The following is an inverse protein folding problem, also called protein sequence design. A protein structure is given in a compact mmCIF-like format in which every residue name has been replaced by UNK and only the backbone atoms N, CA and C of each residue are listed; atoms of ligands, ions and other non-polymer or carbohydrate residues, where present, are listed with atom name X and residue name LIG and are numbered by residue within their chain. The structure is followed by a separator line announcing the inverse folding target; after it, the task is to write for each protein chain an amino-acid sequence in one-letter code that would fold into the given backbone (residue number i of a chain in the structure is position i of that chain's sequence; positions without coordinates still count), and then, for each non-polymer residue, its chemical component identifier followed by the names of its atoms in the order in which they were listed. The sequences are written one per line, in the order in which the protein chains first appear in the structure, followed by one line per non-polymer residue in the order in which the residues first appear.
data_IF_925913970575
#
_entry.id   IF_925913970575
#
_cell.length_a   1.000
_cell.length_b   1.000
_cell.length_c   1.000
_cell.angle_alpha   90.00
_cell.angle_beta   90.00
_cell.angle_gamma   90.00
#
_symmetry.space_group_name_H-M   'P 1'
#
loop_
_entity.id
_entity.type
_entity.pdbx_description
1 polymer ?
#
# COMPACT_ATOMS: atom_id res chain seq x y z
N UNK A 1 -39.64 -0.81 4.77
CA UNK A 1 -39.46 -0.74 2.79
C UNK A 1 -39.57 0.59 2.66
N UNK A 2 -38.72 1.12 2.77
CA UNK A 2 -37.85 2.71 2.56
C UNK A 2 -38.01 3.09 1.14
N UNK A 3 -39.09 4.22 0.42
CA UNK A 3 -39.70 4.90 -0.19
C UNK A 3 -38.59 5.25 -1.33
N UNK A 4 -38.11 4.74 -2.24
CA UNK A 4 -36.97 4.93 -3.02
C UNK A 4 -37.26 6.24 -4.06
N UNK A 5 -37.56 6.98 -3.18
CA UNK A 5 -37.85 8.96 -4.07
C UNK A 5 -36.86 9.26 -5.09
N UNK A 6 -37.69 9.58 -5.75
CA UNK A 6 -36.62 10.42 -6.89
C UNK A 6 -35.41 11.59 -6.45
N UNK A 7 -34.23 11.26 -6.48
CA UNK A 7 -33.47 11.88 -5.77
C UNK A 7 -32.84 12.89 -7.24
N UNK A 8 -33.18 14.16 -6.98
CA UNK A 8 -32.31 14.87 -8.65
C UNK A 8 -30.81 14.83 -8.61
N UNK A 9 -30.59 15.58 -10.03
CA UNK A 9 -28.98 15.07 -9.90
C UNK A 9 -28.04 15.85 -9.29
N UNK A 10 -28.53 16.52 -8.82
CA UNK A 10 -27.56 17.94 -8.18
C UNK A 10 -27.93 17.12 -6.37
N UNK A 11 -28.41 16.35 -6.18
CA UNK A 11 -28.73 15.98 -4.81
C UNK A 11 -27.37 15.23 -4.31
N UNK A 12 -26.80 15.71 -3.38
CA UNK A 12 -25.35 15.24 -2.79
C UNK A 12 -25.84 13.82 -1.80
N UNK A 13 -25.51 12.76 -2.97
CA UNK A 13 -25.49 11.38 -2.03
C UNK A 13 -24.21 11.08 -1.23
N UNK A 14 -24.43 11.60 0.47
CA UNK A 14 -23.78 11.26 1.04
C UNK A 14 -22.66 9.72 1.16
N UNK A 15 -23.93 9.45 0.79
CA UNK A 15 -22.89 7.70 0.65
C UNK A 15 -22.71 7.14 -0.09
N UNK A 16 -22.45 7.68 -1.60
CA UNK A 16 -21.71 7.54 -2.91
C UNK A 16 -20.36 8.39 -2.25
N UNK A 17 -20.65 9.73 -1.49
CA UNK A 17 -19.03 10.53 -1.38
C UNK A 17 -18.46 9.81 -0.78
N UNK A 18 -19.14 9.65 0.42
CA UNK A 18 -18.31 8.60 1.84
C UNK A 18 -17.62 7.50 1.47
N UNK A 19 -18.23 6.41 0.31
CA UNK A 19 -17.54 5.60 -0.61
C UNK A 19 -16.10 6.35 -1.37
N UNK A 20 -16.26 7.13 -2.22
CA UNK A 20 -15.13 7.98 -3.25
C UNK A 20 -14.26 8.24 -1.96
N UNK A 21 -14.45 8.76 -0.82
CA UNK A 21 -13.59 9.62 -0.26
C UNK A 21 -12.77 8.49 0.88
N UNK A 22 -13.25 7.07 0.84
CA UNK A 22 -13.14 6.44 1.89
C UNK A 22 -11.67 5.48 2.21
N UNK A 23 -10.77 6.19 0.90
CA UNK A 23 -9.53 5.88 1.24
C UNK A 23 -8.60 6.97 2.22
N UNK A 24 -9.03 8.15 1.93
CA UNK A 24 -8.81 9.30 2.78
C UNK A 24 -9.27 8.88 4.26
N UNK A 25 -10.55 8.85 4.64
CA UNK A 25 -10.82 8.35 5.93
C UNK A 25 -10.09 7.23 6.60
N UNK A 26 -9.23 5.99 5.75
CA UNK A 26 -8.85 4.81 6.35
C UNK A 26 -7.37 5.90 6.43
N UNK A 27 -7.07 6.85 5.47
CA UNK A 27 -5.31 6.77 5.77
C UNK A 27 -5.69 8.05 7.39
N UNK A 28 -6.50 8.91 7.63
CA UNK A 28 -7.16 9.45 8.75
C UNK A 28 -6.43 8.55 9.90
N UNK A 29 -7.05 7.63 9.76
CA UNK A 29 -7.71 6.37 11.14
C UNK A 29 -5.78 5.87 11.75
N UNK A 30 -4.92 5.77 10.47
CA UNK A 30 -3.17 5.98 10.61
C UNK A 30 -2.53 7.18 10.88
N UNK A 31 -2.94 7.97 10.64
CA UNK A 31 -2.46 9.47 10.53
C UNK A 31 -2.54 10.44 11.90
N UNK A 32 -4.06 10.16 12.36
CA UNK A 32 -4.39 11.34 13.22
C UNK A 32 -4.49 10.89 14.80
N UNK A 33 -3.50 9.77 14.97
CA UNK A 33 -3.66 8.86 16.32
C UNK A 33 -3.17 9.89 16.92
N UNK A 34 -3.11 9.69 18.41
CA UNK A 34 -2.85 10.46 19.50
C UNK A 34 -1.18 10.33 19.98
N UNK A 35 -1.23 9.10 19.59
CA UNK A 35 0.40 8.54 20.29
C UNK A 35 0.80 7.50 18.97
N UNK A 36 1.79 7.57 18.11
CA UNK A 36 2.03 6.28 17.31
C UNK A 36 2.32 5.26 17.58
N UNK A 37 1.81 4.29 16.42
CA UNK A 37 2.26 2.95 17.24
C UNK A 37 3.93 2.52 17.22
N UNK A 38 4.21 1.77 18.00
CA UNK A 38 5.59 0.84 18.31
C UNK A 38 5.74 0.48 17.09
N UNK A 39 6.96 0.06 16.73
CA UNK A 39 7.31 -0.33 15.68
C UNK A 39 6.93 -2.12 15.56
N UNK A 40 6.71 -2.88 15.02
CA UNK A 40 6.40 -4.37 15.02
C UNK A 40 7.26 -5.13 14.27
N UNK A 41 7.74 -6.59 15.23
CA UNK A 41 8.85 -7.31 14.18
C UNK A 41 8.36 -8.00 13.77
N UNK A 42 8.78 -8.98 12.37
CA UNK A 42 8.14 -9.70 11.48
C UNK A 42 7.92 -10.85 12.09
N UNK A 43 7.85 -10.75 13.62
CA UNK A 43 7.12 -12.24 14.46
C UNK A 43 5.79 -12.04 14.47
N UNK A 44 5.68 -10.79 14.92
CA UNK A 44 4.51 -10.25 14.74
C UNK A 44 3.73 -10.43 14.27
N UNK A 45 4.06 -10.03 12.49
CA UNK A 45 3.50 -10.54 11.99
C UNK A 45 3.16 -11.52 11.17
N UNK A 46 3.87 -12.38 11.95
CA UNK A 46 3.65 -13.85 11.66
C UNK A 46 2.86 -14.22 12.18
N UNK A 47 2.51 -13.71 13.44
CA UNK A 47 1.72 -14.25 14.27
C UNK A 47 0.17 -13.72 14.20
N UNK A 48 0.06 -12.41 13.69
CA UNK A 48 -1.13 -11.92 12.94
C UNK A 48 -1.41 -12.76 11.71
N UNK A 49 -0.86 -13.11 10.92
CA UNK A 49 -1.15 -14.14 10.07
C UNK A 49 -1.34 -15.50 10.19
N UNK A 50 -0.94 -16.14 11.39
CA UNK A 50 -1.54 -17.58 12.05
C UNK A 50 -2.63 -17.20 12.82
N UNK A 51 -2.97 -15.80 13.73
CA UNK A 51 -4.20 -15.77 14.16
C UNK A 51 -5.58 -15.24 13.56
N UNK A 52 -5.34 -14.70 12.48
CA UNK A 52 -7.06 -14.06 11.26
C UNK A 52 -6.69 -15.30 9.79
N UNK A 53 -7.51 -16.15 9.84
CA UNK A 53 -7.80 -16.91 9.30
C UNK A 53 -8.26 -15.84 7.75
N UNK A 54 -8.72 -14.86 7.93
CA UNK A 54 -9.36 -13.98 6.88
C UNK A 54 -8.08 -13.38 6.03
N UNK A 55 -7.68 -11.97 7.12
CA UNK A 55 -7.08 -11.35 7.17
C UNK A 55 -5.00 -11.37 7.25
N UNK A 56 -5.27 -12.55 7.75
CA UNK A 56 -3.93 -13.40 7.85
C UNK A 56 -3.18 -13.71 5.94
N UNK A 57 -3.90 -14.33 5.49
CA UNK A 57 -3.20 -15.05 3.86
C UNK A 57 -3.25 -13.45 3.16
N UNK A 58 -4.19 -12.80 3.43
CA UNK A 58 -4.29 -11.41 2.44
C UNK A 58 -3.08 -10.51 2.77
N UNK A 59 -2.79 -10.03 4.27
CA UNK A 59 -1.42 -9.79 4.55
C UNK A 59 -0.24 -10.01 3.63
N UNK A 60 -0.17 -11.47 3.62
CA UNK A 60 0.92 -12.18 3.71
C UNK A 60 1.15 -12.36 2.24
N UNK A 61 0.30 -12.10 1.45
CA UNK A 61 0.53 -11.99 -0.27
C UNK A 61 0.52 -9.95 -0.33
N UNK A 62 0.20 -9.13 0.51
CA UNK A 62 0.69 -7.54 0.50
C UNK A 62 2.33 -7.58 0.62
N UNK A 63 2.47 -8.32 1.85
CA UNK A 63 3.76 -7.83 2.24
C UNK A 63 4.94 -8.85 1.25
N UNK A 64 4.51 -9.61 0.69
CA UNK A 64 5.23 -10.17 -0.75
C UNK A 64 5.34 -9.15 -2.16
N UNK A 65 3.94 -9.03 -2.17
CA UNK A 65 4.07 -7.96 -3.22
C UNK A 65 4.55 -6.49 -2.65
N UNK A 66 4.78 -6.08 -1.73
CA UNK A 66 5.83 -4.91 -1.40
C UNK A 66 7.24 -5.61 -1.28
N UNK A 67 7.51 -6.32 -1.03
CA UNK A 67 8.56 -7.35 -1.50
C UNK A 67 9.17 -7.20 -2.78
N UNK A 68 8.27 -7.44 -3.58
CA UNK A 68 9.01 -7.33 -4.71
C UNK A 68 9.07 -6.56 -5.72
N UNK A 69 7.56 -5.27 -4.83
CA UNK A 69 8.15 -3.80 -5.25
C UNK A 69 9.51 -2.92 -5.01
N UNK A 70 9.46 -3.62 -3.74
CA UNK A 70 11.09 -2.54 -3.71
C UNK A 70 12.40 -3.27 -3.88
N UNK A 71 12.65 -4.68 -4.50
CA UNK A 71 13.50 -5.30 -5.14
C UNK A 71 13.43 -4.67 -6.75
N UNK A 72 12.41 -4.71 -7.21
CA UNK A 72 11.99 -4.00 -8.71
C UNK A 72 12.57 -2.26 -8.65
N UNK A 73 12.05 -1.75 -7.71
CA UNK A 73 12.74 -0.24 -7.62
C UNK A 73 14.06 0.15 -6.97
N UNK A 74 14.86 -1.09 -6.88
CA UNK A 74 16.08 -1.23 -6.26
C UNK A 74 17.38 -1.54 -7.64
N UNK A 75 16.55 -2.64 -8.06
CA UNK A 75 16.84 -2.93 -9.88
C UNK A 75 16.83 -1.89 -10.63
N UNK A 76 15.82 -1.23 -10.94
CA UNK A 76 15.63 -0.28 -11.60
C UNK A 76 16.22 1.23 -11.48
N UNK A 77 16.50 1.58 -10.22
CA UNK A 77 17.23 2.29 -10.01
C UNK A 77 18.29 2.54 -10.03
N UNK A 78 18.94 1.52 -9.89
CA UNK A 78 20.47 1.14 -9.72
C UNK A 78 20.61 1.07 -11.66
N UNK A 79 20.10 0.31 -12.05
CA UNK A 79 20.23 0.27 -13.66
C UNK A 79 20.08 1.79 -14.58
N UNK A 80 18.90 2.31 -14.06
CA UNK A 80 18.88 3.66 -14.93
C UNK A 80 20.14 4.38 -13.96
N UNK A 81 20.83 4.56 -13.29
CA UNK A 81 21.91 5.45 -12.37
C UNK A 81 22.90 4.86 -13.04
N UNK A 82 23.37 3.52 -12.95
CA UNK A 82 24.38 3.04 -13.84
C UNK A 82 24.34 3.07 -15.30
N UNK A 83 23.26 3.22 -15.54
CA UNK A 83 23.23 3.71 -17.65
C UNK A 83 23.53 5.60 -17.68
N UNK A 84 22.83 6.09 -16.49
CA UNK A 84 23.17 7.91 -16.67
C UNK A 84 24.60 7.73 -16.64
N UNK A 85 24.90 6.99 -15.50
CA UNK A 85 26.46 8.00 -15.08
C UNK A 85 27.23 7.24 -16.21
N UNK A 86 27.11 6.17 -16.62
CA UNK A 86 27.91 5.54 -17.72
C UNK A 86 27.85 6.49 -18.62
N UNK A 87 27.42 7.05 -18.84
CA UNK A 87 27.06 7.91 -20.34
C UNK A 87 27.50 9.47 -20.09
N UNK A 88 27.14 9.83 -19.41
CA UNK A 88 27.02 11.27 -18.32
C UNK A 88 28.21 12.02 -17.84
N UNK A 89 28.39 10.82 -16.94
CA UNK A 89 29.59 11.22 -16.06
C UNK A 89 29.37 12.58 -14.84
N UNK A 90 28.28 12.52 -14.84
CA UNK A 90 27.21 13.54 -14.01
C UNK A 90 27.11 12.61 -12.67
N UNK A 91 27.25 12.89 -11.66
CA UNK A 91 26.66 12.17 -10.45
C UNK A 91 25.11 12.76 -9.79
N UNK A 92 24.97 14.18 -10.04
CA UNK A 92 24.47 14.29 -9.61
C UNK A 92 23.21 13.72 -10.63
N UNK A 93 23.06 14.06 -11.54
CA UNK A 93 22.31 13.33 -12.73
C UNK A 93 21.92 11.95 -12.51
N UNK A 94 22.85 10.96 -12.05
CA UNK A 94 23.09 9.70 -11.87
C UNK A 94 22.08 9.71 -11.04
N UNK A 95 21.90 10.28 -10.04
CA UNK A 95 21.12 10.26 -8.92
C UNK A 95 19.49 10.36 -8.67
N UNK A 96 19.61 11.76 -9.51
CA UNK A 96 18.18 11.61 -9.80
C UNK A 96 17.54 10.54 -11.30
N UNK A 97 18.37 9.75 -12.03
CA UNK A 97 18.14 8.80 -12.74
C UNK A 97 17.71 7.46 -12.03
N UNK A 98 18.84 7.40 -11.02
CA UNK A 98 18.54 6.31 -9.26
C UNK A 98 16.95 6.63 -9.07
N UNK A 99 16.28 7.62 -8.65
CA UNK A 99 15.18 8.35 -8.25
C UNK A 99 14.04 8.00 -9.06
N UNK A 100 14.38 8.49 -10.05
CA UNK A 100 13.19 8.23 -11.33
C UNK A 100 13.15 6.50 -11.42
N UNK A 101 14.10 6.08 -11.67
CA UNK A 101 14.24 5.03 -12.04
C UNK A 101 13.56 3.65 -11.34
N UNK A 102 14.03 4.13 -9.99
CA UNK A 102 13.11 3.03 -8.84
C UNK A 102 11.67 3.32 -8.84
N UNK A 103 11.23 4.85 -9.05
CA UNK A 103 9.97 5.29 -8.95
C UNK A 103 8.96 4.20 -10.01
N UNK A 104 9.60 4.17 -11.25
CA UNK A 104 8.89 3.59 -12.06
C UNK A 104 8.88 2.30 -11.94
N UNK A 105 10.19 1.62 -11.73
CA UNK A 105 10.25 -0.29 -11.77
C UNK A 105 9.53 -0.45 -10.30
N UNK A 106 8.81 0.53 -9.50
CA UNK A 106 8.64 0.26 -8.24
C UNK A 106 7.11 0.32 -8.72
N UNK A 107 6.79 1.01 -9.66
CA UNK A 107 5.08 0.97 -10.24
C UNK A 107 4.81 0.06 -10.92
N UNK A 108 5.87 -0.12 -11.99
CA UNK A 108 5.50 -1.59 -12.64
C UNK A 108 5.76 -2.87 -12.26
N UNK A 109 6.71 -2.84 -11.39
CA UNK A 109 6.60 -4.19 -10.21
C UNK A 109 5.37 -4.12 -9.17
N UNK A 110 5.09 -3.34 -8.94
CA UNK A 110 3.73 -3.48 -8.10
C UNK A 110 2.17 -3.75 -8.74
N UNK A 111 2.10 -3.19 -10.04
CA UNK A 111 1.58 -3.93 -10.87
C UNK A 111 1.32 -5.47 -11.27
N UNK A 112 3.01 -5.66 -11.91
CA UNK A 112 3.16 -7.23 -11.77
C UNK A 112 2.91 -8.01 -10.68
N UNK A 113 2.92 -7.49 -9.43
CA UNK A 113 2.53 -7.95 -8.48
C UNK A 113 0.98 -7.89 -8.10
N UNK A 114 0.40 -7.10 -8.12
CA UNK A 114 -1.25 -7.10 -8.44
C UNK A 114 -1.63 -8.28 -8.57
N UNK A 115 -0.79 -7.90 -10.46
CA UNK A 115 -1.44 -9.42 -10.93
C UNK A 115 -1.15 -10.63 -10.55
N UNK A 116 -0.17 -11.04 -10.41
CA UNK A 116 0.88 -12.06 -10.08
C UNK A 116 0.48 -13.16 -8.90
N UNK A 117 0.09 -12.20 -7.74
CA UNK A 117 -0.33 -12.54 -6.37
C UNK A 117 -1.96 -12.82 -6.63
N UNK A 118 -2.74 -11.85 -7.26
CA UNK A 118 -3.70 -11.29 -7.29
C UNK A 118 -4.48 -10.75 -6.18
N UNK A 119 -3.69 -9.66 -6.17
CA UNK A 119 -3.90 -8.35 -4.94
C UNK A 119 -5.09 -8.29 -5.29
N UNK A 120 -5.21 -7.95 -6.35
CA UNK A 120 -6.85 -6.74 -7.06
C UNK A 120 -7.68 -7.98 -6.59
N UNK A 121 -7.87 -8.88 -6.29
CA UNK A 121 -9.07 -9.54 -5.86
C UNK A 121 -9.39 -9.58 -4.32
N UNK A 122 -8.94 -8.92 -3.58
CA UNK A 122 -9.03 -8.22 -2.05
C UNK A 122 -8.78 -6.58 -1.72
N UNK A 123 -9.52 -6.42 -0.82
CA UNK A 123 -8.74 -4.62 -0.75
C UNK A 123 -7.37 -4.70 0.53
N UNK A 124 -6.40 -4.74 0.15
CA UNK A 124 -4.98 -4.64 0.26
C UNK A 124 -4.66 -3.20 1.24
N UNK A 125 -5.54 -2.71 1.30
CA UNK A 125 -5.68 -1.31 2.69
C UNK A 125 -6.08 -2.28 4.04
N UNK A 126 -7.14 -2.87 3.73
CA UNK A 126 -8.60 -3.45 5.47
C UNK A 126 -7.48 -4.54 5.29
N UNK A 127 -6.55 -5.51 4.83
CA UNK A 127 -5.64 -6.10 5.36
C UNK A 127 -4.50 -5.70 6.34
N UNK A 128 -3.84 -4.28 5.75
CA UNK A 128 -3.24 -3.79 6.71
C UNK A 128 -3.80 -2.79 7.83
N UNK A 129 -4.97 -2.58 7.66
CA UNK A 129 -5.77 -1.68 8.43
C UNK A 129 -6.00 -2.54 9.44
N UNK A 130 -6.35 -3.75 9.29
CA UNK A 130 -6.68 -5.12 10.09
C UNK A 130 -5.66 -5.58 11.06
N UNK A 131 -4.43 -6.02 10.56
CA UNK A 131 -3.08 -5.52 11.24
C UNK A 131 -2.86 -4.66 12.07
N UNK A 132 -2.85 -3.69 11.83
CA UNK A 132 -3.07 -1.89 12.85
C UNK A 132 -3.98 -2.36 13.60
N UNK A 133 -5.26 -2.56 13.86
CA UNK A 133 -5.88 -2.67 14.64
C UNK A 133 -5.72 -4.06 15.60
N UNK A 134 -5.09 -5.06 15.23
CA UNK A 134 -4.64 -6.23 15.69
C UNK A 134 -3.19 -6.02 16.68
N UNK A 135 -2.37 -5.15 16.32
CA UNK A 135 -1.36 -4.63 17.12
C UNK A 135 -1.59 -3.77 18.10
N UNK A 136 -3.06 -2.73 17.94
CA UNK A 136 -2.82 -1.72 18.84
C UNK A 136 -3.05 -2.27 19.73
N UNK A 137 -4.51 -3.30 19.78
CA UNK A 137 -4.97 -4.53 20.64
C UNK A 137 -3.88 -5.34 21.94
N UNK A 138 -2.77 -5.38 20.78
CA UNK A 138 -2.00 -6.25 21.61
C UNK A 138 -0.91 -5.82 22.53
N UNK A 139 -1.08 -4.24 22.01
CA UNK A 139 -0.17 -3.48 23.19
C UNK A 139 -1.04 -3.19 24.14
N UNK A 140 -2.37 -2.82 23.97
CA UNK A 140 -2.89 -2.87 25.35
C UNK A 140 -3.42 -3.82 26.43
#
# INVERSE_FOLDING_TARGET
MAQDGYKPWWAIDKAAWREAFLPFYKFASITERDAPLPPWSDADVQEFINSDPVYGPQLKLVRQGATIANYGAIAGGLATAGLAYRYSKNAPGALMAFVGGAAMSWAVAEEGANFGLGLYKFNCMDANLKFLDWWERKQA
#
